data_IF_328545055942
#
_entry.id   IF_328545055942
#
_cell.length_a   1.000
_cell.length_b   1.000
_cell.length_c   1.000
_cell.angle_alpha   90.00
_cell.angle_beta   90.00
_cell.angle_gamma   90.00
#
_symmetry.space_group_name_H-M   'P 1'
#
loop_
_entity.id
_entity.type
_entity.pdbx_description
1 polymer ?
#
# COMPACT_ATOMS: atom_id res chain seq x y z
N UNK A 1 -50.61 57.24 9.19
CA UNK A 1 -50.59 55.85 8.00
C UNK A 1 -52.25 55.40 8.46
N UNK A 2 -52.48 54.84 7.35
CA UNK A 2 -53.74 54.03 6.68
C UNK A 2 -53.11 53.08 5.63
N UNK A 3 -53.25 52.03 6.02
CA UNK A 3 -53.73 51.29 5.71
C UNK A 3 -54.14 50.95 4.23
N UNK A 4 -53.17 50.67 3.21
CA UNK A 4 -53.51 49.76 1.94
C UNK A 4 -53.63 48.54 2.77
N UNK A 5 -54.40 47.81 2.58
CA UNK A 5 -55.39 46.53 3.06
C UNK A 5 -54.34 45.46 2.34
N UNK A 6 -54.40 44.50 3.50
CA UNK A 6 -54.13 43.10 3.33
C UNK A 6 -54.43 42.00 2.11
N UNK A 7 -55.63 42.42 1.52
CA UNK A 7 -55.98 41.97 1.02
C UNK A 7 -55.43 42.61 -0.65
N UNK A 8 -55.06 43.25 -1.12
CA UNK A 8 -54.06 43.33 -2.29
C UNK A 8 -53.00 42.51 -2.50
N UNK A 9 -52.37 41.81 -1.30
CA UNK A 9 -51.36 41.49 -1.25
C UNK A 9 -51.85 39.99 -1.41
N UNK A 10 -53.01 39.19 -0.73
CA UNK A 10 -53.69 38.11 -1.71
C UNK A 10 -53.76 37.91 -2.59
N UNK A 11 -54.09 39.13 -3.02
CA UNK A 11 -54.87 39.08 -4.75
C UNK A 11 -53.97 38.71 -5.91
N UNK A 12 -52.37 39.04 -5.48
CA UNK A 12 -51.35 39.04 -6.25
C UNK A 12 -50.81 37.60 -5.86
N UNK A 13 -51.06 36.84 -4.80
CA UNK A 13 -50.37 35.62 -4.61
C UNK A 13 -51.36 34.62 -4.76
N UNK A 14 -52.69 34.52 -5.33
CA UNK A 14 -53.58 33.51 -5.71
C UNK A 14 -53.81 33.78 -7.11
N UNK A 15 -53.13 34.62 -7.81
CA UNK A 15 -52.96 34.80 -9.67
C UNK A 15 -53.06 33.41 -10.27
N UNK A 16 -53.96 32.82 -10.55
CA UNK A 16 -53.35 31.74 -11.77
C UNK A 16 -52.12 31.84 -12.78
N UNK A 17 -51.37 31.40 -12.85
CA UNK A 17 -50.06 31.16 -13.26
C UNK A 17 -50.44 31.33 -14.83
N UNK A 18 -49.75 32.29 -15.95
CA UNK A 18 -50.05 32.21 -16.94
C UNK A 18 -49.37 31.07 -17.89
N UNK A 19 -50.76 30.72 -18.84
CA UNK A 19 -50.67 29.52 -19.89
C UNK A 19 -49.10 29.01 -20.29
N UNK A 20 -48.57 27.76 -19.57
CA UNK A 20 -47.47 27.07 -20.29
C UNK A 20 -47.03 27.74 -21.78
N UNK A 21 -45.77 28.08 -21.87
CA UNK A 21 -45.52 28.04 -23.27
C UNK A 21 -44.99 26.85 -23.96
N UNK A 22 -45.46 26.42 -24.77
CA UNK A 22 -45.50 25.21 -25.54
C UNK A 22 -44.21 24.36 -25.45
N UNK A 23 -43.56 23.77 -24.75
CA UNK A 23 -42.62 23.30 -24.97
C UNK A 23 -42.15 22.90 -26.09
N UNK A 24 -40.72 23.51 -26.79
CA UNK A 24 -40.34 22.39 -27.92
C UNK A 24 -40.48 21.33 -28.06
N UNK A 25 -40.99 20.30 -29.04
CA UNK A 25 -40.68 18.72 -29.21
C UNK A 25 -39.61 18.34 -28.82
N UNK A 26 -39.31 17.49 -28.01
CA UNK A 26 -37.99 16.37 -28.17
C UNK A 26 -38.26 15.49 -29.32
N UNK A 27 -37.48 16.10 -29.78
CA UNK A 27 -36.76 15.11 -31.30
C UNK A 27 -36.35 13.71 -30.50
N UNK A 28 -37.25 12.87 -31.50
CA UNK A 28 -36.53 11.16 -30.99
C UNK A 28 -34.79 11.20 -30.53
N UNK A 29 -34.21 10.72 -29.31
CA UNK A 29 -32.78 10.29 -29.25
C UNK A 29 -32.54 9.92 -30.72
N UNK A 30 -31.51 10.14 -31.12
CA UNK A 30 -31.24 8.75 -32.07
C UNK A 30 -30.86 7.53 -31.40
N UNK A 31 -30.80 6.12 -31.87
CA UNK A 31 -31.07 5.16 -30.76
C UNK A 31 -29.59 4.75 -30.83
N UNK A 32 -29.15 5.31 -29.69
CA UNK A 32 -27.77 5.01 -29.22
C UNK A 32 -27.73 3.60 -28.90
N UNK A 33 -28.05 2.78 -28.33
CA UNK A 33 -28.33 0.98 -28.71
C UNK A 33 -28.46 0.44 -29.75
N UNK A 34 -28.88 1.21 -31.17
CA UNK A 34 -28.21 0.93 -32.46
C UNK A 34 -26.55 1.61 -32.95
N UNK A 35 -26.61 2.59 -32.58
CA UNK A 35 -25.15 3.38 -32.93
C UNK A 35 -24.07 2.18 -32.25
N UNK A 36 -24.37 1.62 -30.93
CA UNK A 36 -23.55 1.06 -29.75
C UNK A 36 -23.17 -0.10 -30.94
N UNK A 37 -24.48 -0.81 -31.04
CA UNK A 37 -24.14 -2.25 -32.08
C UNK A 37 -23.47 -2.10 -33.21
N UNK A 38 -24.29 -1.03 -33.95
CA UNK A 38 -22.84 -0.86 -34.94
C UNK A 38 -21.59 -0.15 -35.19
N UNK A 39 -21.09 0.12 -33.78
CA UNK A 39 -20.19 0.39 -33.67
C UNK A 39 -19.43 -0.71 -33.13
N UNK A 40 -19.98 -1.45 -32.71
CA UNK A 40 -19.61 -2.56 -31.65
C UNK A 40 -19.38 -4.02 -33.07
N UNK A 41 -20.38 -4.12 -34.01
CA UNK A 41 -20.28 -4.83 -35.01
C UNK A 41 -18.94 -4.43 -36.06
N UNK A 42 -18.89 -3.26 -36.37
CA UNK A 42 -17.71 -2.50 -36.86
C UNK A 42 -16.23 -2.50 -36.11
N UNK A 43 -16.49 -2.54 -34.76
CA UNK A 43 -15.11 -3.08 -34.11
C UNK A 43 -15.09 -4.46 -34.51
N UNK A 44 -15.80 -5.86 -34.76
CA UNK A 44 -15.29 -7.09 -35.09
C UNK A 44 -14.44 -7.19 -35.41
N UNK A 45 -13.67 -7.32 -34.62
CA UNK A 45 -11.84 -7.98 -34.38
C UNK A 45 -11.73 -8.66 -36.44
N UNK A 46 -11.18 -8.04 -36.96
CA UNK A 46 -10.36 -8.44 -37.93
C UNK A 46 -9.33 -9.72 -37.72
N UNK A 47 -9.87 -10.83 -37.93
CA UNK A 47 -8.78 -11.87 -37.34
C UNK A 47 -7.40 -11.70 -36.54
N UNK A 48 -7.10 -10.91 -36.10
CA UNK A 48 -6.19 -10.59 -34.86
C UNK A 48 -5.41 -12.04 -35.07
N UNK A 49 -4.48 -12.14 -36.05
CA UNK A 49 -3.42 -13.31 -35.70
C UNK A 49 -3.20 -13.28 -34.83
N UNK A 50 -3.60 -14.70 -34.07
CA UNK A 50 -3.69 -14.92 -32.46
C UNK A 50 -2.17 -14.73 -32.30
N UNK A 51 -1.54 -13.67 -31.72
CA UNK A 51 -0.10 -13.60 -31.36
C UNK A 51 0.30 -15.12 -30.63
N UNK A 52 1.23 -15.33 -31.78
CA UNK A 52 1.89 -16.43 -31.47
C UNK A 52 2.84 -16.46 -30.39
N UNK A 53 1.62 -16.73 -28.82
CA UNK A 53 2.45 -16.74 -27.16
C UNK A 53 3.98 -17.03 -27.49
N UNK A 54 4.71 -16.07 -28.34
CA UNK A 54 6.38 -16.64 -27.77
C UNK A 54 6.87 -16.69 -26.22
N UNK A 55 6.76 -18.34 -25.96
CA UNK A 55 7.60 -18.09 -24.47
C UNK A 55 8.38 -17.31 -24.20
N UNK A 56 7.73 -16.03 -23.04
CA UNK A 56 8.54 -15.29 -22.75
C UNK A 56 9.99 -15.59 -21.88
N UNK A 57 11.47 -15.38 -22.56
CA UNK A 57 12.29 -15.86 -21.73
C UNK A 57 12.37 -15.77 -20.38
N UNK A 58 12.90 -16.43 -19.67
CA UNK A 58 13.38 -16.52 -18.20
C UNK A 58 14.04 -14.95 -18.11
N UNK A 59 14.73 -14.57 -18.86
CA UNK A 59 15.68 -13.41 -18.90
C UNK A 59 14.37 -12.21 -19.12
N UNK A 60 13.82 -11.86 -20.36
CA UNK A 60 12.41 -11.05 -20.40
C UNK A 60 11.62 -11.22 -18.84
N UNK A 61 11.46 -12.36 -18.27
CA UNK A 61 10.57 -12.33 -17.11
C UNK A 61 11.64 -11.47 -15.64
N UNK A 62 13.25 -11.81 -15.95
CA UNK A 62 13.62 -11.56 -15.20
C UNK A 62 14.07 -9.82 -14.99
N UNK A 63 13.82 -9.41 -16.21
CA UNK A 63 14.01 -7.86 -16.35
C UNK A 63 12.61 -7.09 -16.03
N UNK A 64 11.61 -7.78 -16.22
CA UNK A 64 10.39 -7.17 -16.08
C UNK A 64 9.58 -7.36 -14.63
N UNK A 65 10.39 -8.07 -13.25
CA UNK A 65 10.15 -8.27 -11.66
C UNK A 65 11.15 -7.38 -11.88
N UNK A 66 12.24 -7.02 -11.94
CA UNK A 66 13.10 -5.56 -11.85
C UNK A 66 12.74 -4.37 -12.09
N UNK A 67 11.79 -4.32 -13.15
CA UNK A 67 11.36 -3.17 -13.82
C UNK A 67 10.01 -2.54 -12.57
N UNK A 68 9.11 -4.40 -12.26
CA UNK A 68 8.39 -3.77 -11.01
C UNK A 68 8.84 -3.62 -9.88
N UNK A 69 9.93 -4.07 -9.29
CA UNK A 69 10.07 -3.88 -7.84
C UNK A 69 11.23 -2.31 -7.76
N UNK A 70 11.55 -2.10 -9.28
CA UNK A 70 12.11 -0.59 -9.38
C UNK A 70 11.01 0.73 -9.33
N UNK A 71 9.75 0.30 -9.71
CA UNK A 71 8.34 0.79 -9.59
C UNK A 71 8.01 1.00 -8.03
N UNK A 72 7.57 -0.06 -7.50
CA UNK A 72 7.25 -0.17 -6.11
C UNK A 72 8.51 0.50 -5.27
N UNK A 73 9.61 0.77 -5.46
CA UNK A 73 10.99 0.99 -4.29
C UNK A 73 10.58 2.63 -4.37
N UNK A 74 10.21 3.31 -6.32
CA UNK A 74 10.07 4.80 -6.32
C UNK A 74 8.71 4.74 -5.47
N UNK A 75 7.30 4.38 -5.23
CA UNK A 75 6.39 4.84 -4.77
C UNK A 75 6.57 4.96 -3.18
N UNK A 76 7.59 4.18 -2.82
CA UNK A 76 7.60 4.01 -1.70
C UNK A 76 8.78 5.21 -1.08
N UNK A 77 9.62 5.47 -1.77
CA UNK A 77 10.62 6.52 -1.75
C UNK A 77 9.77 8.09 -1.62
N UNK A 78 8.39 8.32 -1.74
CA UNK A 78 8.00 9.05 -1.49
C UNK A 78 8.06 9.92 0.02
N UNK A 79 7.83 10.79 0.22
CA UNK A 79 7.88 11.20 2.02
C UNK A 79 6.81 10.82 2.43
N UNK A 80 5.31 10.70 1.98
CA UNK A 80 4.30 10.34 2.64
C UNK A 80 4.07 8.88 2.51
N UNK A 81 5.28 8.03 1.41
CA UNK A 81 4.37 6.77 1.54
C UNK A 81 3.93 5.67 2.41
N UNK A 82 5.03 5.87 3.22
CA UNK A 82 4.41 5.29 5.08
C UNK A 82 3.28 5.22 5.19
N UNK A 83 2.32 6.47 5.31
CA UNK A 83 1.18 7.27 5.94
C UNK A 83 -0.05 6.84 4.92
N UNK A 84 -0.06 6.52 3.56
CA UNK A 84 -0.71 6.65 2.55
C UNK A 84 -1.78 5.19 3.11
N UNK A 85 -3.01 5.48 2.48
CA UNK A 85 -3.60 4.02 2.42
C UNK A 85 -3.11 3.52 1.17
N UNK A 86 -3.48 1.80 1.77
CA UNK A 86 -2.76 0.59 0.15
C UNK A 86 -3.85 1.22 -0.88
N UNK A 87 -4.65 0.91 -0.94
CA UNK A 87 -5.39 1.53 -1.97
C UNK A 87 -4.87 2.48 -2.84
N UNK A 88 -4.08 3.67 -2.09
CA UNK A 88 -3.68 4.79 -3.04
C UNK A 88 -2.55 4.70 -3.46
N UNK A 89 -1.52 3.93 -2.47
CA UNK A 89 -0.23 3.48 -3.08
C UNK A 89 -0.48 2.89 -4.20
N UNK A 90 -1.17 1.72 -4.34
CA UNK A 90 -2.09 0.32 -5.18
C UNK A 90 -2.32 1.45 -6.90
N UNK A 91 -3.31 2.34 -7.04
CA UNK A 91 -3.77 3.28 -7.54
C UNK A 91 -2.32 3.80 -8.47
N UNK A 92 -1.32 4.62 -7.70
CA UNK A 92 -0.38 5.70 -7.88
C UNK A 92 0.89 3.73 -8.55
N UNK A 93 0.81 2.65 -8.06
CA UNK A 93 1.82 1.72 -8.72
C UNK A 93 1.32 1.58 -9.89
N UNK A 94 0.20 0.93 -10.17
CA UNK A 94 -0.53 0.74 -11.05
C UNK A 94 -0.46 1.94 -11.98
N UNK A 95 -0.42 2.99 -12.00
CA UNK A 95 -0.52 4.26 -13.03
C UNK A 95 1.15 3.88 -13.66
N UNK A 96 1.76 4.00 -12.40
CA UNK A 96 3.34 3.97 -12.86
C UNK A 96 3.84 2.88 -13.62
N UNK A 97 3.69 1.87 -12.98
CA UNK A 97 3.67 0.35 -13.97
C UNK A 97 3.35 0.52 -15.33
N UNK A 98 2.15 0.94 -15.46
CA UNK A 98 1.50 1.28 -16.96
C UNK A 98 2.23 2.32 -18.01
N UNK A 99 2.94 3.45 -17.31
CA UNK A 99 3.77 4.41 -17.74
C UNK A 99 5.27 3.81 -18.64
N UNK A 100 5.58 2.84 -17.57
CA UNK A 100 6.83 1.64 -17.86
C UNK A 100 6.42 0.79 -18.88
N UNK A 101 5.16 0.69 -19.04
CA UNK A 101 5.19 -0.60 -20.69
C UNK A 101 4.61 -1.90 -19.48
N UNK A 102 4.17 -2.06 -18.41
CA UNK A 102 4.22 -2.93 -17.72
C UNK A 102 2.78 -3.13 -17.59
N UNK A 103 1.65 -2.88 -18.48
CA UNK A 103 0.32 -2.61 -18.57
C UNK A 103 -0.64 -4.25 -18.87
N UNK A 104 -0.07 -5.76 -19.12
CA UNK A 104 -0.31 -6.52 -18.93
C UNK A 104 -0.17 -7.32 -17.74
N UNK A 105 1.04 -6.73 -17.30
CA UNK A 105 2.60 -7.23 -16.05
C UNK A 105 1.99 -6.82 -15.01
N UNK A 106 1.06 -6.04 -14.72
CA UNK A 106 0.80 -5.50 -13.24
C UNK A 106 0.57 -6.05 -12.27
N UNK A 107 1.21 -6.63 -11.39
CA UNK A 107 0.84 -7.10 -10.02
C UNK A 107 -0.81 -6.71 -9.32
N UNK A 108 -1.65 -7.83 -9.34
CA UNK A 108 -2.76 -7.33 -8.66
C UNK A 108 -2.93 -6.62 -7.37
N UNK A 109 -3.70 -6.47 -6.41
CA UNK A 109 -4.19 -5.99 -5.28
C UNK A 109 -3.12 -7.18 -3.99
N UNK A 110 -3.64 -8.20 -3.85
CA UNK A 110 -3.12 -9.35 -3.40
C UNK A 110 -1.41 -9.49 -3.34
N UNK A 111 -0.83 -9.59 -4.29
CA UNK A 111 0.98 -9.53 -4.69
C UNK A 111 1.34 -8.07 -4.53
N UNK A 112 0.48 -7.43 -4.71
CA UNK A 112 0.86 -5.89 -4.02
C UNK A 112 1.15 -5.48 -3.03
N UNK A 113 0.22 -5.98 -1.59
CA UNK A 113 0.27 -6.47 -0.47
C UNK A 113 0.99 -6.74 -0.16
N UNK A 114 1.61 -7.99 -0.77
CA UNK A 114 2.96 -8.52 -0.31
C UNK A 114 4.01 -8.34 -0.63
N UNK A 115 4.49 -7.91 -1.75
CA UNK A 115 5.63 -6.90 -2.15
C UNK A 115 5.74 -5.43 -1.25
N UNK A 116 4.70 -4.94 -1.05
CA UNK A 116 4.58 -3.97 0.49
C UNK A 116 4.78 -3.88 1.39
N UNK A 117 4.62 -5.38 1.75
CA UNK A 117 5.03 -6.05 3.47
C UNK A 117 6.31 -5.81 3.55
N UNK A 118 6.82 -7.18 2.57
CA UNK A 118 8.04 -7.02 2.30
C UNK A 118 9.48 -5.94 2.35
N UNK A 119 8.30 -5.03 1.09
CA UNK A 119 9.32 -3.50 0.84
C UNK A 119 9.23 -2.53 2.41
N UNK A 120 8.44 -2.76 3.14
CA UNK A 120 8.20 -2.30 4.92
C UNK A 120 9.14 -2.66 5.56
N UNK A 121 9.64 -4.21 5.45
CA UNK A 121 10.40 -4.55 6.37
C UNK A 121 12.27 -4.29 5.67
N UNK A 122 11.94 -3.91 4.60
CA UNK A 122 13.45 -3.39 4.16
C UNK A 122 13.88 -4.93 3.34
N UNK A 123 13.05 -6.15 3.00
CA UNK A 123 13.24 -7.19 2.25
C UNK A 123 13.30 -7.17 0.95
N UNK A 124 14.20 -7.34 0.04
CA UNK A 124 13.98 -7.72 -1.26
C UNK A 124 13.34 -8.83 -1.91
N UNK A 125 12.61 -8.62 -3.07
CA UNK A 125 11.98 -10.03 -3.16
C UNK A 125 12.79 -11.06 -3.51
N UNK A 126 14.29 -11.18 -3.63
CA UNK A 126 15.30 -12.14 -3.79
C UNK A 126 15.08 -12.97 -2.36
N UNK A 127 15.25 -12.47 -0.65
CA UNK A 127 15.40 -13.59 0.33
C UNK A 127 14.12 -13.89 0.16
N UNK A 128 13.34 -14.14 -0.31
CA UNK A 128 12.19 -14.83 -0.16
C UNK A 128 12.18 -16.58 -0.16
N UNK A 129 13.36 -16.77 -1.15
CA UNK A 129 13.96 -18.44 -1.11
C UNK A 129 14.74 -18.85 -0.23
N UNK A 130 15.03 -18.38 1.26
CA UNK A 130 15.46 -18.87 2.00
C UNK A 130 14.17 -19.45 3.20
N UNK A 131 14.73 -20.97 2.98
CA UNK A 131 13.87 -21.47 4.27
C UNK A 131 13.84 -20.94 5.44
N UNK A 132 14.53 -20.39 6.01
CA UNK A 132 14.50 -19.46 7.56
C UNK A 132 13.03 -18.23 6.93
N UNK A 133 13.51 -17.63 6.23
CA UNK A 133 12.35 -16.50 5.78
C UNK A 133 10.89 -17.10 5.15
N UNK A 134 10.98 -18.28 5.09
CA UNK A 134 9.80 -18.88 4.76
C UNK A 134 8.76 -19.18 6.52
N UNK A 135 9.93 -19.77 7.17
CA UNK A 135 9.32 -20.19 8.58
C UNK A 135 8.80 -18.57 9.03
N UNK A 136 9.52 -17.36 8.92
CA UNK A 136 9.02 -16.06 9.55
C UNK A 136 8.03 -15.49 9.01
N UNK A 137 8.11 -15.94 7.28
CA UNK A 137 6.63 -15.89 6.36
C UNK A 137 5.51 -16.67 7.32
N UNK A 138 5.59 -17.74 7.54
CA UNK A 138 4.60 -18.62 8.21
C UNK A 138 4.04 -17.93 9.42
N UNK A 139 5.17 -17.98 10.53
CA UNK A 139 4.53 -16.90 11.85
C UNK A 139 4.11 -15.51 11.48
N UNK A 140 4.60 -14.68 10.41
CA UNK A 140 4.41 -13.43 10.04
C UNK A 140 2.45 -13.61 9.89
N UNK A 141 1.58 -14.70 9.44
CA UNK A 141 0.73 -14.69 8.96
C UNK A 141 -0.01 -14.94 9.72
N UNK A 142 0.01 -15.39 11.47
CA UNK A 142 -0.77 -15.33 12.37
C UNK A 142 -0.94 -13.74 12.97
N UNK A 143 -0.53 -12.91 12.37
CA UNK A 143 -0.71 -11.52 12.29
C UNK A 143 -1.65 -11.33 11.22
N UNK A 144 -2.37 -9.82 11.94
CA UNK A 144 -2.91 -8.98 10.38
C UNK A 144 -2.22 -8.57 9.41
N UNK A 145 -2.35 -8.31 8.24
CA UNK A 145 -1.85 -8.35 7.27
C UNK A 145 -0.68 -6.46 7.37
N UNK A 146 -1.45 -6.02 8.37
CA UNK A 146 -1.02 -4.26 8.91
C UNK A 146 0.26 -4.30 9.04
N UNK A 147 0.13 -5.71 10.08
CA UNK A 147 1.43 -5.90 11.28
C UNK A 147 2.50 -6.68 10.93
N UNK A 148 2.20 -7.63 10.03
CA UNK A 148 3.28 -8.25 9.41
C UNK A 148 4.86 -7.48 9.09
N UNK A 149 4.53 -6.84 7.88
CA UNK A 149 5.46 -6.24 7.81
C UNK A 149 6.64 -5.74 9.31
N UNK A 150 5.73 -5.18 10.40
CA UNK A 150 6.58 -4.49 11.40
C UNK A 150 7.39 -6.35 12.01
N UNK A 151 6.78 -7.23 11.87
CA UNK A 151 7.16 -8.59 12.45
C UNK A 151 8.46 -8.77 11.64
N UNK A 152 8.40 -8.72 9.99
CA UNK A 152 9.67 -8.94 9.10
C UNK A 152 10.94 -8.13 9.60
N UNK A 153 10.41 -6.93 9.89
CA UNK A 153 11.56 -5.62 9.91
C UNK A 153 12.23 -6.29 10.99
N UNK A 154 11.54 -6.63 12.12
CA UNK A 154 11.83 -7.15 13.42
C UNK A 154 12.76 -8.43 13.22
N UNK A 155 12.46 -9.18 12.23
CA UNK A 155 13.17 -10.58 11.74
C UNK A 155 13.83 -10.55 11.17
N UNK A 156 14.33 -9.37 10.12
CA UNK A 156 15.61 -9.23 9.84
C UNK A 156 16.29 -8.46 10.98
N UNK A 157 16.01 -7.96 11.50
CA UNK A 157 17.35 -6.93 12.46
C UNK A 157 17.60 -8.26 13.29
N UNK A 158 16.92 -9.24 13.89
CA UNK A 158 17.34 -10.13 14.88
C UNK A 158 18.26 -11.04 13.76
N UNK A 159 18.04 -11.71 12.31
CA UNK A 159 18.54 -12.32 11.66
C UNK A 159 19.83 -11.82 11.48
N UNK A 160 20.11 -10.12 11.18
CA UNK A 160 21.52 -9.44 10.93
C UNK A 160 22.37 -9.12 11.85
N UNK A 161 21.70 -9.27 13.41
CA UNK A 161 22.22 -8.83 14.85
C UNK A 161 22.18 -7.43 14.77
N UNK A 162 21.67 -6.97 14.01
CA UNK A 162 20.83 -4.78 14.38
C UNK A 162 20.36 -4.56 15.32
N UNK A 163 20.70 -3.57 15.89
CA UNK A 163 19.90 -2.76 16.83
C UNK A 163 18.43 -3.25 16.80
N UNK A 164 17.70 -3.56 17.87
CA UNK A 164 16.41 -3.25 17.62
C UNK A 164 15.98 -1.83 17.18
N UNK A 165 14.95 -2.03 16.31
CA UNK A 165 14.77 -0.63 15.55
C UNK A 165 13.53 0.09 16.80
N UNK A 166 13.52 1.54 16.80
CA UNK A 166 12.87 2.64 17.96
C UNK A 166 11.51 2.12 17.64
N UNK A 167 10.63 2.70 18.42
CA UNK A 167 8.87 3.09 18.44
C UNK A 167 9.44 4.01 17.02
N UNK A 168 9.40 5.06 17.08
CA UNK A 168 8.98 5.84 15.86
C UNK A 168 9.36 5.10 14.47
N UNK A 169 10.75 4.43 14.38
CA UNK A 169 10.59 3.40 13.21
C UNK A 169 9.16 2.31 13.24
N UNK A 170 9.29 1.61 14.10
CA UNK A 170 8.50 0.66 13.97
C UNK A 170 6.96 1.43 13.54
N UNK A 171 6.32 2.53 14.26
CA UNK A 171 5.20 3.18 13.83
C UNK A 171 4.91 3.30 12.44
N UNK A 172 6.61 4.39 11.78
CA UNK A 172 6.64 4.40 10.54
C UNK A 172 5.38 3.54 9.91
N UNK A 173 6.83 1.89 9.70
CA UNK A 173 7.13 0.61 9.26
C UNK A 173 4.82 0.24 9.46
N UNK A 174 4.41 0.70 10.39
CA UNK A 174 2.86 0.45 10.35
C UNK A 174 1.75 1.37 9.92
N UNK A 175 2.96 2.87 9.89
CA UNK A 175 2.21 3.64 8.84
C UNK A 175 0.98 4.59 9.93
N UNK A 176 2.14 4.56 11.69
CA UNK A 176 1.54 5.58 12.10
C UNK A 176 2.62 6.47 12.87
N UNK A 177 2.42 7.84 13.16
CA UNK A 177 3.11 8.44 13.82
C UNK A 177 3.27 8.33 15.87
N UNK A 178 2.17 7.11 15.85
CA UNK A 178 2.35 6.94 17.62
C UNK A 178 2.76 5.77 17.87
N UNK A 179 4.46 6.61 18.90
CA UNK A 179 4.57 5.62 19.13
C UNK A 179 3.66 4.94 20.67
N UNK A 180 3.29 5.00 20.96
CA UNK A 180 1.92 3.90 21.85
C UNK A 180 1.73 3.07 20.83
N UNK A 181 1.61 3.01 19.84
CA UNK A 181 0.94 2.37 18.71
C UNK A 181 2.08 1.11 18.44
N UNK A 182 3.06 1.93 18.30
CA UNK A 182 4.40 1.12 18.29
C UNK A 182 4.63 0.06 19.64
N UNK A 183 4.49 0.21 20.80
CA UNK A 183 4.23 -0.56 21.84
C UNK A 183 3.11 -1.07 21.96
N UNK A 184 2.09 -0.87 21.37
CA UNK A 184 1.07 -1.82 21.73
C UNK A 184 1.24 -2.92 20.59
N UNK A 185 1.23 -2.64 19.51
CA UNK A 185 1.85 -3.16 18.83
C UNK A 185 3.16 -4.50 18.75
N UNK A 186 3.99 -4.62 19.62
CA UNK A 186 5.01 -4.96 20.42
C UNK A 186 4.54 -6.16 21.17
N UNK A 187 3.71 -5.35 22.30
CA UNK A 187 2.35 -5.88 23.48
C UNK A 187 1.88 -7.21 22.57
N UNK A 188 1.44 -6.58 21.64
CA UNK A 188 0.08 -7.44 20.94
C UNK A 188 1.12 -9.09 20.17
N UNK A 189 2.30 -8.63 19.89
CA UNK A 189 3.21 -9.94 18.82
C UNK A 189 3.45 -10.68 20.17
N UNK A 190 3.89 -10.16 20.97
CA UNK A 190 4.19 -10.96 22.36
C UNK A 190 3.14 -11.71 22.78
N UNK A 191 1.85 -10.92 23.34
CA UNK A 191 1.09 -11.67 23.42
C UNK A 191 0.46 -13.26 22.19
N UNK A 192 0.63 -12.59 21.17
CA UNK A 192 0.41 -14.22 20.42
C UNK A 192 1.35 -14.58 20.26
N UNK A 193 2.64 -14.77 21.12
CA UNK A 193 3.53 -15.46 21.52
C UNK A 193 4.57 -15.42 20.24
N UNK A 194 4.76 -14.60 19.18
CA UNK A 194 5.98 -14.35 18.18
C UNK A 194 7.36 -14.05 19.00
N UNK A 195 7.45 -13.29 19.85
CA UNK A 195 8.52 -12.31 19.89
C UNK A 195 8.74 -12.61 21.68
N UNK A 196 9.74 -12.12 21.94
CA UNK A 196 9.45 -11.76 23.64
C UNK A 196 10.43 -10.04 23.96
N UNK A 197 9.95 -9.41 24.50
CA UNK A 197 10.42 -8.02 24.41
C UNK A 197 10.87 -8.09 25.54
N UNK A 198 12.56 -7.75 26.29
CA UNK A 198 13.47 -7.10 27.14
C UNK A 198 13.86 -6.01 26.70
N UNK A 199 14.57 -5.36 28.30
CA UNK A 199 14.81 -4.55 28.20
C UNK A 199 16.31 -4.69 29.46
N UNK A 200 17.08 -4.09 28.38
CA UNK A 200 18.50 -4.34 29.64
C UNK A 200 19.02 -3.58 30.42
N UNK A 201 20.16 -3.52 31.52
CA UNK A 201 19.94 -2.79 32.34
C UNK A 201 20.50 -1.29 32.00
N UNK A 202 20.52 -0.91 30.73
CA UNK A 202 20.41 0.38 30.22
C UNK A 202 19.15 0.71 29.38
N UNK A 203 18.31 0.38 29.24
CA UNK A 203 16.88 0.30 28.59
C UNK A 203 17.14 0.25 27.91
N UNK A 204 17.81 -0.42 26.82
CA UNK A 204 17.87 -0.70 25.43
C UNK A 204 16.73 -1.77 25.10
N UNK A 205 16.05 -1.72 24.24
CA UNK A 205 15.21 -3.33 23.84
C UNK A 205 16.31 -4.03 22.98
N UNK A 206 15.57 -5.52 23.43
CA UNK A 206 15.83 -7.10 22.65
C UNK A 206 14.95 -7.29 22.16
N UNK A 207 14.84 -7.91 21.28
CA UNK A 207 13.32 -8.33 20.96
C UNK A 207 14.23 -9.74 20.28
N UNK A 208 13.74 -11.16 21.19
CA UNK A 208 13.49 -12.20 20.76
C UNK A 208 12.87 -12.90 19.66
N UNK A 209 13.19 -14.04 18.50
CA UNK A 209 11.98 -14.18 17.95
C UNK A 209 11.87 -15.61 18.44
N UNK A 210 10.57 -15.67 18.81
CA UNK A 210 9.80 -17.26 18.85
C UNK A 210 9.99 -18.07 18.92
N UNK A 211 10.91 -19.40 19.02
CA UNK A 211 10.96 -20.53 17.86
C UNK A 211 11.78 -20.56 16.78
N UNK A 212 12.26 -19.15 16.36
CA UNK A 212 13.13 -18.78 15.61
C UNK A 212 14.91 -19.11 15.82
N UNK A 213 14.70 -18.26 17.28
CA UNK A 213 15.77 -18.52 18.05
C UNK A 213 16.77 -17.07 17.57
N UNK A 214 16.40 -16.50 16.89
CA UNK A 214 16.61 -14.62 16.39
C UNK A 214 16.66 -13.79 17.41
N UNK A 215 17.81 -12.98 17.58
CA UNK A 215 17.46 -11.60 18.73
C UNK A 215 18.44 -10.80 18.05
N UNK A 216 17.76 -9.59 18.14
CA UNK A 216 17.99 -8.02 17.78
C UNK A 216 18.97 -8.15 18.45
N UNK A 217 20.46 -6.85 18.52
CA UNK A 217 21.15 -6.60 18.92
C UNK A 217 20.19 -5.46 20.23
N UNK A 218 20.90 -5.05 21.37
CA UNK A 218 20.49 -4.26 22.01
C UNK A 218 19.91 -2.93 21.30
N UNK A 219 19.02 -2.07 21.21
CA UNK A 219 18.96 -0.92 20.61
C UNK A 219 17.81 0.25 21.45
N UNK A 220 18.08 1.05 21.62
CA UNK A 220 17.32 2.51 21.93
C UNK A 220 15.72 2.52 21.48
N UNK A 221 14.91 2.16 22.51
CA UNK A 221 13.17 2.48 22.12
C UNK A 221 13.18 3.85 21.45
N UNK A 222 13.79 4.67 21.86
CA UNK A 222 13.39 6.30 21.69
C UNK A 222 14.23 6.63 20.47
N UNK A 223 15.10 5.89 19.69
CA UNK A 223 16.00 6.06 19.07
C UNK A 223 15.21 6.45 17.42
N UNK A 224 15.44 6.96 16.51
CA UNK A 224 15.43 7.33 15.40
C UNK A 224 16.22 6.68 14.53
N UNK A 225 15.88 6.37 13.13
CA UNK A 225 15.94 5.55 12.47
C UNK A 225 16.92 6.46 11.68
N UNK A 226 18.52 6.51 11.89
CA UNK A 226 19.70 6.57 11.32
C UNK A 226 19.77 5.14 11.22
N UNK A 227 20.09 4.67 10.04
CA UNK A 227 20.75 3.39 9.94
C UNK A 227 22.15 3.67 11.00
N UNK A 228 22.51 3.10 12.29
CA UNK A 228 24.09 2.83 12.41
C UNK A 228 24.64 2.04 11.68
N UNK A 229 25.41 3.35 10.66
CA UNK A 229 26.28 2.85 10.16
C UNK A 229 27.28 1.77 11.10
N UNK A 230 27.74 0.72 10.65
CA UNK A 230 28.70 0.02 11.65
C UNK A 230 29.75 1.04 12.14
N UNK A 231 30.05 1.16 13.37
CA UNK A 231 31.52 2.06 13.91
C UNK A 231 32.62 1.07 13.13
N UNK A 232 33.35 1.45 11.91
CA UNK A 232 34.22 0.98 11.61
C UNK A 232 35.57 1.31 12.93
N UNK A 233 35.45 0.03 13.54
CA UNK A 233 36.30 -0.62 14.48
C UNK A 233 37.69 -0.01 14.29
N UNK A 234 38.01 0.84 14.85
CA UNK A 234 39.78 1.65 15.02
C UNK A 234 40.11 0.27 15.52
N UNK A 235 41.33 -0.39 14.81
CA UNK A 235 42.11 -1.39 15.01
C UNK A 235 43.13 -1.74 14.16
N UNK A 236 43.86 -1.26 13.08
CA UNK A 236 45.36 -1.87 13.12
C UNK A 236 45.93 -1.03 11.89
N UNK A 237 46.89 -0.06 12.41
CA UNK A 237 48.44 0.40 11.63
C UNK A 237 48.82 1.10 12.50
#
# INVERSE_FOLDING_TARGET
>A
LPEATLEDARAVILAAPPPDASRPQRRPAPDLLEQLRAAKAAAAPEARAEPIELPVSAEELAERRERVDRTLRAVLAEPDAGFRAIGVLYQEFVVRCRIEGLGAAVPDLNEFRRMLTHARAGLGTDLADDDAWQDVSLRASILPDDMQGVFMMIARAAKEGWPCPGDAAIARAYGSHSLRRAQRLLSYMEEQGLIVCQLDGGGRRIVTLVELAWATAPGDPNGDDLPAEPAQSAAAL
#
